data_IF_075049274003
#
_entry.id   IF_075049274003
#
_cell.length_a   1.000
_cell.length_b   1.000
_cell.length_c   1.000
_cell.angle_alpha   90.00
_cell.angle_beta   90.00
_cell.angle_gamma   90.00
#
_symmetry.space_group_name_H-M   'P 1'
#
loop_
_entity.id
_entity.type
_entity.pdbx_description
1 polymer ?
#
# COMPACT_ATOMS: atom_id res chain seq x y z
N UNK A 1 -22.38 12.98 -15.58
CA UNK A 1 -21.74 13.53 -13.93
C UNK A 1 -20.67 13.22 -14.19
N UNK A 2 -19.43 14.22 -14.20
CA UNK A 2 -18.43 14.02 -14.00
C UNK A 2 -17.54 13.89 -12.86
N UNK A 3 -17.05 12.85 -12.34
CA UNK A 3 -16.67 12.09 -11.31
C UNK A 3 -15.41 13.02 -10.22
N UNK A 4 -15.66 13.45 -9.29
CA UNK A 4 -14.94 14.18 -8.12
C UNK A 4 -14.12 13.67 -7.69
N UNK A 5 -12.44 14.06 -7.54
CA UNK A 5 -11.86 13.21 -6.17
C UNK A 5 -12.26 12.63 -4.93
N UNK A 6 -13.32 13.68 -4.47
CA UNK A 6 -14.69 13.18 -3.21
C UNK A 6 -15.30 12.31 -3.39
N UNK A 7 -15.83 12.00 -4.40
CA UNK A 7 -16.75 10.83 -4.65
C UNK A 7 -16.05 9.83 -4.83
N UNK A 8 -14.71 9.49 -5.07
CA UNK A 8 -14.10 8.23 -5.21
C UNK A 8 -13.85 7.66 -3.66
N UNK A 9 -13.33 8.53 -2.61
CA UNK A 9 -13.81 8.17 -1.64
C UNK A 9 -14.88 8.14 -1.24
N UNK A 10 -15.73 9.08 -1.05
CA UNK A 10 -17.17 9.03 -0.16
C UNK A 10 -18.31 7.61 -0.71
N UNK A 11 -18.29 8.01 -2.00
CA UNK A 11 -18.79 6.98 -2.74
C UNK A 11 -18.43 5.34 -2.91
N UNK A 12 -17.10 5.40 -2.96
CA UNK A 12 -16.52 4.08 -3.31
C UNK A 12 -15.75 3.86 -4.44
N UNK A 13 -15.99 4.71 -5.49
CA UNK A 13 -15.64 4.44 -6.74
C UNK A 13 -14.39 4.15 -7.35
N UNK A 14 -13.55 3.44 -6.59
CA UNK A 14 -12.59 2.54 -7.03
C UNK A 14 -12.60 1.51 -7.25
N UNK A 15 -11.72 0.50 -7.29
CA UNK A 15 -11.60 -0.87 -7.20
C UNK A 15 -10.14 -1.11 -7.37
N UNK A 16 -9.73 -1.94 -6.49
CA UNK A 16 -8.63 -3.18 -6.82
C UNK A 16 -8.39 -4.20 -7.54
N UNK A 17 -7.32 -4.06 -8.29
CA UNK A 17 -6.79 -5.47 -9.28
C UNK A 17 -5.84 -6.11 -9.04
N UNK A 18 -5.66 -7.44 -8.95
CA UNK A 18 -4.75 -8.12 -7.63
C UNK A 18 -3.74 -9.08 -9.23
N UNK A 19 -2.42 -8.53 -9.36
CA UNK A 19 -1.78 -9.13 -9.98
C UNK A 19 -1.14 -10.34 -9.38
N UNK A 20 -0.94 -11.42 -9.95
CA UNK A 20 -0.07 -12.62 -9.10
C UNK A 20 1.15 -12.24 -9.35
N UNK A 21 2.21 -12.83 -8.16
CA UNK A 21 3.29 -13.01 -8.47
C UNK A 21 3.85 -14.03 -7.76
N UNK A 22 4.85 -14.84 -8.75
CA UNK A 22 5.13 -16.14 -8.90
C UNK A 22 6.73 -16.30 -8.38
N UNK A 23 7.43 -17.25 -7.49
CA UNK A 23 8.57 -17.63 -7.27
C UNK A 23 9.29 -18.32 -8.20
N UNK A 24 10.36 -17.39 -8.75
CA UNK A 24 10.83 -17.91 -10.17
C UNK A 24 11.29 -20.05 -10.06
N UNK A 25 11.98 -20.40 -9.34
CA UNK A 25 12.93 -21.38 -9.07
C UNK A 25 11.42 -22.52 -8.87
N UNK A 26 10.31 -22.55 -8.46
CA UNK A 26 9.34 -23.28 -8.23
C UNK A 26 7.92 -23.05 -8.99
N UNK A 27 8.10 -21.54 -9.43
CA UNK A 27 6.98 -21.45 -10.33
C UNK A 27 5.36 -21.51 -9.92
N UNK A 28 5.49 -21.35 -7.86
CA UNK A 28 4.74 -21.51 -7.14
C UNK A 28 4.44 -20.00 -6.90
N UNK A 29 2.53 -19.89 -6.37
CA UNK A 29 1.92 -18.66 -6.13
C UNK A 29 2.86 -18.04 -5.23
N UNK A 30 3.43 -16.62 -4.84
CA UNK A 30 4.24 -16.56 -3.91
C UNK A 30 3.23 -15.03 -3.38
N UNK A 31 2.29 -14.14 -3.90
CA UNK A 31 1.61 -13.34 -3.31
C UNK A 31 0.62 -12.83 -4.70
N UNK A 32 0.28 -11.46 -4.30
CA UNK A 32 -0.48 -10.44 -4.88
C UNK A 32 0.17 -9.74 -4.89
N UNK A 33 0.12 -8.41 -6.19
CA UNK A 33 0.31 -6.99 -5.76
C UNK A 33 -1.07 -6.37 -6.07
N UNK A 34 -1.39 -5.19 -5.12
CA UNK A 34 -3.03 -4.71 -5.50
C UNK A 34 -2.74 -3.44 -5.97
N UNK A 35 -3.36 -2.59 -6.86
CA UNK A 35 -3.27 -2.19 -7.90
C UNK A 35 -4.51 -1.41 -7.89
N UNK A 36 -4.62 -0.31 -7.45
CA UNK A 36 -5.43 1.10 -7.94
C UNK A 36 -6.14 1.24 -8.88
N UNK A 37 -7.35 1.37 -9.14
CA UNK A 37 -8.00 1.69 -10.15
C UNK A 37 -9.39 2.69 -10.17
N UNK A 38 -9.83 3.28 -10.72
CA UNK A 38 -10.54 4.35 -11.00
C UNK A 38 -10.87 4.91 -12.43
N UNK A 39 -12.32 5.51 -12.56
CA UNK A 39 -12.95 6.06 -13.62
C UNK A 39 -12.60 7.60 -13.95
N UNK A 40 -12.39 7.88 -12.72
CA UNK A 40 -11.67 9.51 -12.70
C UNK A 40 -10.36 9.62 -13.56
N UNK A 41 -9.54 9.25 -13.57
CA UNK A 41 -8.31 8.91 -14.66
C UNK A 41 -7.65 7.04 -14.59
N UNK A 42 -7.53 7.09 -15.66
CA UNK A 42 -7.12 5.56 -15.78
C UNK A 42 -5.91 5.38 -15.32
N UNK A 43 -4.79 6.55 -15.37
CA UNK A 43 -3.83 6.68 -14.37
C UNK A 43 -3.47 6.82 -12.57
N UNK A 44 -3.56 5.69 -12.28
CA UNK A 44 -3.57 6.10 -10.70
C UNK A 44 -2.71 7.14 -9.85
N UNK A 45 -1.24 7.20 -10.61
CA UNK A 45 -0.52 8.53 -10.59
C UNK A 45 -0.78 9.35 -10.52
N UNK A 46 -1.97 9.79 -11.60
CA UNK A 46 -3.06 11.74 -11.62
C UNK A 46 -3.64 11.06 -10.62
N UNK A 47 -4.32 10.33 -10.44
CA UNK A 47 -5.46 10.01 -9.08
C UNK A 47 -4.63 10.60 -8.12
N UNK A 48 -3.72 10.11 -7.71
CA UNK A 48 -2.92 10.78 -6.72
C UNK A 48 -2.06 11.41 -6.01
N UNK A 49 -1.68 12.47 -6.80
CA UNK A 49 -1.26 13.45 -7.52
C UNK A 49 -1.93 14.40 -6.94
N UNK A 50 -3.61 14.49 -7.85
CA UNK A 50 -4.36 15.29 -7.51
C UNK A 50 -5.06 15.05 -6.08
N UNK A 51 -5.49 14.03 -5.37
CA UNK A 51 -5.69 13.56 -3.85
C UNK A 51 -4.58 14.75 -3.34
N UNK A 52 -3.49 14.53 -3.07
CA UNK A 52 -2.25 15.53 -2.70
C UNK A 52 -2.52 16.80 -2.88
N UNK A 53 -2.56 16.87 -3.69
CA UNK A 53 -3.36 18.88 -4.49
C UNK A 53 -4.00 18.96 -3.49
N UNK A 54 -5.26 18.51 -3.77
CA UNK A 54 -6.66 18.94 -2.50
C UNK A 54 -6.29 18.54 -1.34
N UNK A 55 -5.34 17.59 -0.51
CA UNK A 55 -4.92 17.47 0.69
C UNK A 55 -5.85 16.38 1.33
N UNK A 56 -6.26 15.56 0.25
CA UNK A 56 -6.80 14.36 0.83
C UNK A 56 -6.24 12.98 0.63
N UNK A 57 -4.81 12.58 0.49
CA UNK A 57 -4.12 11.87 0.09
C UNK A 57 -3.83 10.74 0.86
N UNK A 58 -4.14 11.28 2.15
CA UNK A 58 -3.98 10.40 3.22
C UNK A 58 -5.74 9.18 3.46
N UNK A 59 -6.63 10.40 3.10
CA UNK A 59 -7.86 9.19 2.94
C UNK A 59 -8.11 8.46 1.81
N UNK A 60 -7.28 8.94 0.37
CA UNK A 60 -7.18 7.62 -0.64
C UNK A 60 -6.75 7.09 -0.12
N UNK A 61 -5.32 7.22 -0.18
CA UNK A 61 -4.17 6.06 0.58
C UNK A 61 -4.56 4.78 1.56
N UNK A 62 -5.29 5.07 2.44
CA UNK A 62 -5.81 4.72 3.47
C UNK A 62 -7.21 3.47 3.11
N UNK A 63 -7.83 4.47 2.06
CA UNK A 63 -9.02 3.65 1.68
C UNK A 63 -8.77 2.72 0.46
N UNK A 64 -8.21 3.04 -0.38
CA UNK A 64 -7.27 2.16 -1.42
C UNK A 64 -6.50 0.78 -0.83
N UNK A 65 -6.21 1.23 0.33
CA UNK A 65 -5.65 -0.22 1.69
C UNK A 65 -6.30 -0.67 1.75
N UNK A 66 -7.16 -0.23 2.57
CA UNK A 66 -8.57 -0.88 3.53
C UNK A 66 -9.42 -1.85 2.17
N UNK A 67 -9.93 -1.01 0.96
CA UNK A 67 -10.62 -1.81 0.25
C UNK A 67 -9.68 -3.37 -0.09
N UNK A 68 -8.16 -2.98 -0.64
CA UNK A 68 -7.51 -3.85 -0.81
C UNK A 68 -7.72 -5.04 -0.31
N UNK A 69 -7.02 -4.63 1.14
CA UNK A 69 -7.16 -5.91 2.01
C UNK A 69 -8.10 -6.54 2.49
N UNK A 70 -9.87 -6.29 2.49
CA UNK A 70 -11.05 -6.65 2.62
C UNK A 70 -11.13 -7.41 1.14
N UNK A 71 -10.83 -7.13 0.19
CA UNK A 71 -11.28 -7.90 -1.16
C UNK A 71 -10.11 -9.09 -0.97
N UNK A 72 -9.00 -9.08 -0.54
CA UNK A 72 -7.79 -9.60 -0.48
C UNK A 72 -8.52 -10.53 0.32
N UNK A 73 -8.59 -10.70 1.89
CA UNK A 73 -9.02 -11.31 2.54
C UNK A 73 -10.71 -12.33 2.41
N UNK A 74 -11.64 -11.47 1.53
CA UNK A 74 -12.80 -12.42 0.94
C UNK A 74 -12.13 -13.25 -0.11
N UNK A 75 -11.74 -12.94 -1.00
CA UNK A 75 -11.01 -13.75 -2.31
C UNK A 75 -9.85 -15.22 -2.00
N UNK A 76 -8.67 -14.47 -1.47
CA UNK A 76 -8.09 -15.21 -2.05
C UNK A 76 -6.75 -16.05 -0.47
N UNK A 77 -7.78 -15.38 0.82
CA UNK A 77 -6.92 -15.87 2.15
C UNK A 77 -7.12 -16.61 2.33
N UNK A 78 -9.03 -17.37 2.02
CA UNK A 78 -9.62 -18.51 3.33
C UNK A 78 -9.51 -19.56 1.90
N UNK A 79 -9.36 -20.00 1.52
CA UNK A 79 -9.67 -20.54 0.32
C UNK A 79 -8.28 -21.76 -0.11
N UNK A 80 -6.89 -21.28 0.22
CA UNK A 80 -5.88 -22.04 0.03
C UNK A 80 -5.02 -22.47 0.83
N UNK A 81 -4.68 -23.57 0.59
CA UNK A 81 -3.48 -23.95 1.49
C UNK A 81 -2.31 -23.61 1.92
N UNK A 82 -1.59 -22.89 0.76
CA UNK A 82 -0.47 -22.04 1.55
C UNK A 82 -1.33 -20.19 0.52
N UNK A 83 -0.80 -19.69 1.91
CA UNK A 83 -1.93 -18.60 2.63
C UNK A 83 -0.59 -17.64 1.72
N UNK A 84 -0.98 -16.72 0.23
CA UNK A 84 -0.41 -15.74 -0.09
C UNK A 84 0.05 -14.53 0.34
N UNK A 85 0.64 -13.46 0.24
CA UNK A 85 0.84 -12.38 0.25
C UNK A 85 0.46 -11.20 -0.35
N UNK A 86 0.02 -10.36 0.15
CA UNK A 86 -0.76 -9.25 -0.49
C UNK A 86 0.64 -8.13 -0.08
N UNK A 87 0.58 -7.20 -1.37
CA UNK A 87 1.66 -6.00 -1.22
C UNK A 87 0.37 -5.04 -1.58
N UNK A 88 0.66 -3.82 -0.61
CA UNK A 88 -0.14 -2.70 -1.14
C UNK A 88 0.83 -1.47 -1.69
N UNK A 89 0.30 -0.39 -1.99
CA UNK A 89 1.15 0.96 -1.91
C UNK A 89 0.60 1.38 -1.18
N UNK A 90 2.11 2.34 -0.71
CA UNK A 90 1.60 3.21 0.81
C UNK A 90 2.88 4.37 0.65
N UNK A 91 1.86 5.83 0.63
CA UNK A 91 2.44 6.95 0.07
C UNK A 91 3.58 7.69 1.75
N UNK A 92 5.17 7.90 1.97
CA UNK A 92 5.60 8.08 2.74
C UNK A 92 4.66 8.87 3.44
N UNK A 93 4.27 9.79 3.24
CA UNK A 93 3.31 11.02 3.62
C UNK A 93 2.11 10.07 4.47
N UNK A 94 1.64 8.92 4.35
CA UNK A 94 0.87 8.35 4.71
C UNK A 94 1.02 7.57 6.35
N UNK A 95 2.42 7.27 5.96
CA UNK A 95 2.67 6.26 7.00
C UNK A 95 3.12 7.54 8.27
N UNK A 96 3.51 8.61 7.84
CA UNK A 96 4.05 9.70 8.39
C UNK A 96 2.78 10.27 9.14
N UNK A 97 1.74 9.59 8.68
CA UNK A 97 0.51 10.03 9.93
C UNK A 97 0.35 9.57 10.86
N UNK A 98 -0.20 10.42 12.06
CA UNK A 98 -0.38 9.80 13.45
C UNK A 98 -0.84 8.67 14.00
N UNK A 99 -2.47 8.84 13.07
CA UNK A 99 -3.57 7.76 12.83
C UNK A 99 -3.17 6.02 12.05
N UNK A 100 -2.01 6.22 11.36
CA UNK A 100 -1.61 5.12 10.68
C UNK A 100 -1.58 4.17 11.06
N UNK A 101 -0.49 3.78 11.76
CA UNK A 101 -0.39 2.54 12.45
C UNK A 101 -1.22 1.33 13.21
N UNK A 102 -2.10 2.80 13.87
CA UNK A 102 -3.50 2.63 14.79
C UNK A 102 -4.90 1.94 13.55
N UNK A 103 -5.15 2.64 12.20
CA UNK A 103 -5.72 2.53 11.36
C UNK A 103 -5.25 1.00 10.75
N UNK A 104 -4.17 0.96 10.40
CA UNK A 104 -3.59 -0.61 9.77
C UNK A 104 -3.70 -1.48 10.97
N UNK A 105 -3.51 -1.55 12.03
CA UNK A 105 -3.59 -2.73 13.09
C UNK A 105 -5.08 -3.33 13.32
N UNK A 106 -5.94 -2.33 13.38
CA UNK A 106 -7.50 -1.99 13.29
C UNK A 106 -7.83 -2.75 12.16
N UNK A 107 -7.68 -2.37 11.34
CA UNK A 107 -7.73 -3.05 10.01
C UNK A 107 -7.53 -4.89 10.00
N UNK A 108 -6.13 -5.00 10.15
CA UNK A 108 -5.92 -6.12 10.26
C UNK A 108 -6.51 -6.84 11.26
N UNK A 109 -6.61 -6.88 12.71
CA UNK A 109 -7.19 -7.48 13.17
C UNK A 109 -8.77 -7.52 13.30
N UNK A 110 -9.83 -6.59 12.49
CA UNK A 110 -10.49 -6.97 11.85
C UNK A 110 -11.45 -7.77 10.56
N UNK A 111 -10.34 -8.21 9.30
CA UNK A 111 -9.92 -9.74 9.07
C UNK A 111 -9.44 -10.75 9.23
N UNK A 112 -8.47 -10.29 10.73
CA UNK A 112 -7.72 -11.40 11.27
C UNK A 112 -6.62 -12.10 10.07
N UNK A 113 -6.35 -11.10 9.25
CA UNK A 113 -5.15 -10.90 8.84
C UNK A 113 -3.71 -10.87 8.87
N UNK A 114 -2.91 -11.64 9.37
CA UNK A 114 -1.17 -11.53 10.14
C UNK A 114 -1.05 -10.82 9.50
N UNK A 115 0.17 -9.69 9.91
CA UNK A 115 0.70 -8.49 9.70
C UNK A 115 1.94 -9.01 8.74
N UNK A 116 2.37 -10.35 9.06
CA UNK A 116 3.49 -11.10 7.72
C UNK A 116 3.23 -11.57 6.40
N UNK A 117 2.15 -11.05 6.23
CA UNK A 117 1.50 -11.65 5.20
C UNK A 117 0.76 -9.97 4.12
N UNK A 118 1.70 -8.84 4.86
CA UNK A 118 1.06 -7.73 3.62
C UNK A 118 2.42 -7.08 3.77
N UNK A 119 2.94 -7.23 2.90
CA UNK A 119 4.39 -6.21 2.36
C UNK A 119 3.57 -4.70 2.01
N UNK A 120 4.31 -3.63 2.53
CA UNK A 120 3.92 -2.35 2.60
C UNK A 120 4.97 -1.42 1.38
N UNK A 121 4.28 -1.50 0.05
CA UNK A 121 5.33 -1.33 -0.59
C UNK A 121 5.44 0.18 -1.05
N UNK A 122 6.55 1.16 -0.59
CA UNK A 122 6.83 2.36 -0.21
C UNK A 122 7.23 3.43 -1.65
N UNK A 123 6.15 3.71 -1.90
CA UNK A 123 6.18 4.81 -3.04
C UNK A 123 7.71 5.76 -2.94
N UNK A 124 8.65 5.46 -4.35
CA UNK A 124 9.98 6.48 -4.55
C UNK A 124 10.04 7.99 -4.92
N UNK A 125 8.38 7.77 -5.23
CA UNK A 125 8.59 9.16 -5.39
C UNK A 125 8.24 10.82 -5.01
N UNK A 126 7.77 10.31 -4.31
CA UNK A 126 7.27 11.27 -2.79
C UNK A 126 8.30 11.30 -1.89
N UNK A 127 8.94 12.53 -1.95
CA UNK A 127 10.00 13.35 -1.43
C UNK A 127 9.91 13.25 -0.02
N UNK A 128 10.81 12.48 0.84
CA UNK A 128 11.27 12.40 2.34
C UNK A 128 11.88 13.17 3.05
N UNK A 129 11.14 14.21 3.26
CA UNK A 129 12.39 15.23 4.34
C UNK A 129 12.49 15.27 5.62
N UNK A 130 11.96 14.41 6.22
CA UNK A 130 12.32 13.36 7.63
C UNK A 130 12.41 12.25 7.73
N UNK A 131 13.84 11.68 7.03
CA UNK A 131 14.10 10.36 7.59
C UNK A 131 14.23 9.98 8.70
N UNK A 132 14.72 10.77 9.91
CA UNK A 132 15.04 9.65 11.11
C UNK A 132 13.17 9.91 11.70
N UNK A 133 12.59 10.29 11.66
CA UNK A 133 10.82 10.06 11.75
C UNK A 133 10.43 8.92 10.85
N UNK A 134 10.53 8.48 9.36
CA UNK A 134 10.13 7.84 8.67
C UNK A 134 11.36 6.68 8.97
N UNK A 135 12.33 6.27 9.27
CA UNK A 135 12.81 5.37 9.68
C UNK A 135 12.35 4.86 10.94
N UNK A 136 12.12 5.71 12.19
CA UNK A 136 11.22 5.01 13.13
C UNK A 136 10.07 4.20 12.96
N UNK A 137 9.41 4.70 11.88
CA UNK A 137 8.00 4.11 11.47
C UNK A 137 8.30 3.22 11.21
N UNK A 138 8.89 3.10 10.09
CA UNK A 138 9.67 1.72 9.53
C UNK A 138 9.98 0.24 11.05
N UNK A 139 10.38 1.07 10.86
CA UNK A 139 11.09 -0.26 12.75
C UNK A 139 10.01 -0.40 13.54
N UNK A 140 9.22 0.22 13.76
CA UNK A 140 7.94 -0.39 14.47
C UNK A 140 7.06 -0.94 13.83
N UNK A 141 6.61 -0.86 12.46
CA UNK A 141 6.04 -1.45 11.70
C UNK A 141 6.57 -3.13 11.82
N UNK A 142 8.00 -3.22 11.34
CA UNK A 142 8.86 -4.60 11.09
C UNK A 142 8.59 -5.14 12.27
N UNK A 143 8.96 -4.03 13.76
CA UNK A 143 8.43 -5.20 14.95
C UNK A 143 7.12 -5.52 15.21
N UNK A 144 6.39 -5.35 14.59
CA UNK A 144 4.60 -5.58 14.18
C UNK A 144 4.70 -6.89 13.58
N UNK A 145 5.78 -7.28 12.76
CA UNK A 145 5.55 -8.49 11.36
C UNK A 145 5.20 -8.00 10.29
N UNK A 146 5.61 -6.63 10.15
CA UNK A 146 5.13 -6.47 8.73
C UNK A 146 6.25 -6.33 7.99
N UNK A 147 6.36 -6.76 6.37
CA UNK A 147 7.19 -6.95 5.52
C UNK A 147 7.31 -5.48 4.74
N UNK A 148 8.26 -4.97 4.20
CA UNK A 148 7.91 -3.70 3.82
C UNK A 148 9.08 -3.78 2.53
N UNK A 149 8.27 -3.65 1.49
CA UNK A 149 9.23 -3.09 0.13
C UNK A 149 9.54 -1.85 -0.64
N UNK A 150 10.29 -1.64 -1.66
CA UNK A 150 10.46 -0.20 -2.18
C UNK A 150 9.42 -0.79 -3.54
N UNK A 151 9.04 0.43 -4.26
CA UNK A 151 8.29 0.80 -5.35
C UNK A 151 9.54 0.83 -5.86
N UNK A 152 9.42 0.18 -7.66
CA UNK A 152 10.13 0.86 -8.56
C UNK A 152 11.68 1.27 -8.60
N UNK A 153 12.05 0.62 -7.75
CA UNK A 153 13.61 1.10 -7.76
C UNK A 153 14.38 2.25 -9.20
N UNK A 154 14.77 3.01 -9.25
CA UNK A 154 16.12 3.33 -9.89
C UNK A 154 15.26 4.44 -10.81
N UNK A 155 14.36 4.79 -10.39
CA UNK A 155 13.06 5.85 -11.95
C UNK A 155 13.55 7.17 -11.02
N UNK A 156 13.60 7.53 -9.91
CA UNK A 156 14.16 8.60 -8.93
C UNK A 156 15.46 8.89 -8.30
N UNK A 157 16.07 10.27 -8.48
CA UNK A 157 17.52 10.13 -7.70
C UNK A 157 17.59 10.06 -6.54
N UNK A 158 17.17 9.43 -5.84
CA UNK A 158 16.33 9.36 -4.54
C UNK A 158 16.64 8.08 -3.97
N UNK A 159 16.51 6.99 -4.68
CA UNK A 159 16.25 5.76 -4.48
C UNK A 159 17.83 4.84 -3.17
N UNK A 160 18.79 4.86 -3.70
CA UNK A 160 19.81 4.43 -2.95
C UNK A 160 19.82 4.90 -1.43
N UNK A 161 19.93 6.53 -0.65
CA UNK A 161 19.35 6.73 0.48
C UNK A 161 17.96 5.76 1.06
N UNK A 162 17.00 5.75 0.34
CA UNK A 162 15.44 5.59 0.64
C UNK A 162 15.73 3.89 1.28
N UNK A 163 17.10 3.45 -0.07
CA UNK A 163 16.90 1.86 0.22
C UNK A 163 17.80 1.92 1.71
N UNK A 164 18.71 2.37 1.70
CA UNK A 164 19.65 2.61 3.22
C UNK A 164 18.65 2.41 4.16
N UNK A 165 17.47 3.58 4.25
CA UNK A 165 17.12 3.68 5.32
C UNK A 165 15.49 2.45 5.48
N UNK A 166 15.07 1.90 4.52
CA UNK A 166 14.31 0.88 3.93
C UNK A 166 14.67 -0.21 5.15
N UNK A 167 16.00 -0.67 4.86
CA UNK A 167 16.69 -1.77 5.38
C UNK A 167 15.73 -3.36 4.41
N UNK A 168 15.42 -3.39 3.64
CA UNK A 168 14.50 -4.28 2.91
C UNK A 168 14.67 -5.29 3.55
#
# INVERSE_FOLDING_TARGET
>A
MNLTLSDIITEGKFWNVFQPVYEINSGSLAGYESLFRCDFDSNPELVFYHARRSGILYELDTAAIKRSINVFNEYFSRKNKCFPYLSVNLYPSTIKHPFFIQFLHKLLDEVELPPEKVVLEINETEQNDDFPKFRKVLHDLKSRGFLIAMDDLGKGNSSLKMVLELEP
#
